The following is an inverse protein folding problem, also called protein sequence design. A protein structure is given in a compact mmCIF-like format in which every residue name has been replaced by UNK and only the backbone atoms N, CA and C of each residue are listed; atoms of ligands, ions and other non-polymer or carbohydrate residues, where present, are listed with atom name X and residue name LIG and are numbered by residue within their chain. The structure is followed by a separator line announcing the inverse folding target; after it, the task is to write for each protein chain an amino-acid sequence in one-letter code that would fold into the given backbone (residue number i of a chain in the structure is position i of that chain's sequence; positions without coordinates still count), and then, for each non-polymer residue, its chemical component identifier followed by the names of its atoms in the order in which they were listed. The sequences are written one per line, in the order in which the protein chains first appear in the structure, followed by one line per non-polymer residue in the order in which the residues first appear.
data_IF_538454212262
#
_entry.id   IF_538454212262
#
_cell.length_a   1.000
_cell.length_b   1.000
_cell.length_c   1.000
_cell.angle_alpha   90.00
_cell.angle_beta   90.00
_cell.angle_gamma   90.00
#
_symmetry.space_group_name_H-M   'P 1'
#
loop_
_entity.id
_entity.type
_entity.pdbx_description
1 polymer ?
#
# COMPACT_ATOMS: atom_id res chain seq x y z
N UNK A 1 6.64 10.29 1.14
CA UNK A 1 5.82 10.08 2.16
C UNK A 1 5.16 8.73 1.12
N UNK A 2 5.13 7.84 1.85
CA UNK A 2 3.76 6.53 1.27
C UNK A 2 2.96 6.93 1.64
N UNK A 3 1.69 6.59 0.73
CA UNK A 3 0.25 7.13 0.94
C UNK A 3 -0.32 6.09 1.99
N UNK A 4 -1.11 7.02 2.46
CA UNK A 4 -1.47 5.76 3.97
C UNK A 4 -2.47 4.28 3.45
N UNK A 5 -3.26 4.79 1.96
CA UNK A 5 -4.18 3.08 1.55
C UNK A 5 -2.93 2.35 1.55
N UNK A 6 -1.39 2.63 0.90
CA UNK A 6 -0.96 1.27 0.30
C UNK A 6 -0.03 1.14 1.32
N UNK A 7 0.28 2.03 2.72
CA UNK A 7 1.11 1.79 3.87
C UNK A 7 -0.44 0.59 4.23
N UNK A 8 -1.76 1.12 4.85
CA UNK A 8 -2.45 -0.54 5.45
C UNK A 8 -2.44 -1.36 4.36
N UNK A 9 -2.51 -1.47 3.21
CA UNK A 9 -2.67 -2.78 2.44
C UNK A 9 -1.10 -3.44 2.48
N UNK A 10 -0.37 -2.89 2.69
CA UNK A 10 1.09 -3.18 3.16
C UNK A 10 1.14 -4.04 4.29
N UNK A 11 0.50 -3.38 5.76
CA UNK A 11 0.55 -3.74 6.72
C UNK A 11 -0.20 -5.27 6.93
N UNK A 12 -1.39 -5.24 5.82
CA UNK A 12 -2.54 -6.21 5.92
C UNK A 12 -2.06 -7.39 5.42
N UNK A 13 -1.18 -7.05 4.01
CA UNK A 13 -0.15 -8.36 3.35
C UNK A 13 0.66 -8.95 3.69
N UNK A 14 1.52 -8.24 5.28
CA UNK A 14 2.08 -8.93 6.34
C UNK A 14 1.10 -9.91 7.06
N UNK A 15 0.08 -9.58 7.60
CA UNK A 15 -0.19 -10.03 8.42
C UNK A 15 -0.92 -11.57 7.88
N UNK A 16 -1.52 -11.37 6.53
CA UNK A 16 -1.93 -12.58 5.88
C UNK A 16 -0.68 -13.64 5.58
N UNK A 17 0.38 -13.20 5.18
CA UNK A 17 1.80 -13.25 5.16
C UNK A 17 2.35 -14.35 6.39
N UNK A 18 2.25 -14.55 7.08
CA UNK A 18 2.41 -15.22 8.39
C UNK A 18 2.14 -16.57 8.12
N UNK A 19 0.72 -16.57 7.79
CA UNK A 19 0.38 -18.12 7.57
C UNK A 19 0.60 -18.78 5.96
N UNK A 20 0.75 -17.48 5.23
CA UNK A 20 0.97 -17.84 4.10
C UNK A 20 1.87 -19.02 3.52
N UNK A 21 1.94 -20.03 2.73
CA UNK A 21 2.77 -21.36 2.63
C UNK A 21 4.13 -21.07 2.56
N UNK A 22 4.58 -20.18 1.56
CA UNK A 22 5.46 -19.65 1.30
C UNK A 22 6.35 -18.70 2.24
N UNK A 23 6.04 -18.24 3.48
CA UNK A 23 6.13 -17.50 4.69
C UNK A 23 6.17 -16.22 4.32
N UNK A 24 6.38 -15.61 5.39
CA UNK A 24 6.36 -14.18 5.85
C UNK A 24 7.99 -13.84 4.87
N UNK A 25 9.02 -14.07 4.78
CA UNK A 25 9.77 -13.36 4.13
C UNK A 25 9.85 -13.15 2.65
N UNK A 26 9.11 -14.52 1.43
CA UNK A 26 8.50 -14.48 0.45
C UNK A 26 7.55 -13.17 0.19
N UNK A 27 6.37 -12.98 1.11
CA UNK A 27 5.47 -11.99 0.80
C UNK A 27 6.05 -10.59 0.97
N UNK A 28 6.83 -10.33 2.19
CA UNK A 28 7.58 -9.06 1.97
C UNK A 28 8.37 -8.62 1.07
N UNK A 29 9.22 -9.78 0.40
CA UNK A 29 10.64 -9.12 -0.79
C UNK A 29 9.25 -8.79 -1.91
N UNK A 30 8.39 -9.86 -2.09
CA UNK A 30 7.40 -9.35 -3.43
C UNK A 30 6.45 -8.21 -3.03
N UNK A 31 5.95 -8.15 -1.82
CA UNK A 31 5.09 -6.74 -1.94
C UNK A 31 5.70 -5.60 -2.12
N UNK A 32 7.05 -5.45 -1.63
CA UNK A 32 7.94 -4.54 -1.45
C UNK A 32 8.91 -4.25 -3.09
N UNK A 33 8.65 -5.04 -3.83
CA UNK A 33 9.53 -5.21 -4.92
C UNK A 33 8.01 -4.73 -6.22
N UNK A 34 6.06 -5.33 -6.23
CA UNK A 34 5.34 -4.63 -6.49
C UNK A 34 5.15 -3.66 -6.26
N UNK A 35 4.88 -2.54 -5.01
CA UNK A 35 5.13 -1.11 -4.43
C UNK A 35 6.05 -0.89 -5.08
N UNK A 36 7.37 -0.90 -5.41
CA UNK A 36 8.25 0.02 -6.12
C UNK A 36 8.75 -0.52 -7.22
N UNK A 37 7.73 -1.21 -8.48
CA UNK A 37 7.29 -1.41 -9.75
C UNK A 37 6.92 -0.03 -10.08
N UNK A 38 7.76 0.69 -11.12
CA UNK A 38 6.88 1.20 -11.73
C UNK A 38 5.61 1.15 -12.69
N UNK A 39 5.15 0.53 -12.92
CA UNK A 39 3.67 -0.38 -13.47
C UNK A 39 2.71 -0.06 -12.58
N UNK A 40 3.03 -0.24 -10.98
CA UNK A 40 2.03 -0.08 -10.14
C UNK A 40 1.98 1.62 -9.49
N UNK A 41 3.20 2.24 -9.79
CA UNK A 41 3.42 3.43 -9.37
C UNK A 41 2.43 4.60 -9.68
N UNK A 42 1.69 5.35 -9.03
CA UNK A 42 1.37 6.34 -9.86
C UNK A 42 1.98 7.50 -10.52
N UNK A 43 1.70 8.23 -11.57
CA UNK A 43 2.54 9.09 -12.25
C UNK A 43 2.96 10.38 -11.26
N UNK A 44 1.60 10.83 -10.57
CA UNK A 44 2.42 11.87 -9.45
C UNK A 44 3.66 11.67 -8.87
N UNK A 45 3.66 10.52 -8.26
CA UNK A 45 5.14 10.38 -7.18
C UNK A 45 6.21 10.66 -8.11
N UNK A 46 6.44 10.38 -9.56
CA UNK A 46 7.20 10.37 -10.45
C UNK A 46 7.85 12.52 -10.93
N UNK A 47 6.55 12.90 -10.90
CA UNK A 47 6.44 14.23 -10.78
C UNK A 47 7.29 15.05 -9.86
N UNK A 48 6.40 14.21 -8.52
CA UNK A 48 7.14 15.32 -7.42
C UNK A 48 8.69 15.21 -7.02
N UNK A 49 9.34 13.87 -7.54
CA UNK A 49 10.77 13.65 -7.65
C UNK A 49 11.27 14.92 -8.37
N UNK A 50 10.63 14.80 -9.90
CA UNK A 50 11.67 15.90 -11.02
C UNK A 50 11.55 17.51 -10.09
N UNK A 51 9.96 17.83 -9.21
CA UNK A 51 10.08 19.01 -8.92
C UNK A 51 11.11 19.24 -7.49
N UNK A 52 11.69 18.32 -6.83
CA UNK A 52 12.40 18.64 -5.85
C UNK A 52 13.81 18.74 -6.35
N UNK A 53 14.13 17.35 -7.02
CA UNK A 53 15.67 18.17 -7.95
C UNK A 53 15.71 19.25 -8.58
N UNK A 54 14.89 19.87 -9.66
CA UNK A 54 15.09 21.22 -9.88
C UNK A 54 15.39 22.37 -9.08
N UNK A 55 14.85 22.33 -7.38
CA UNK A 55 14.97 23.42 -6.81
C UNK A 55 16.23 22.96 -6.12
N UNK A 56 17.34 21.63 -5.93
CA UNK A 56 18.24 21.55 -5.41
C UNK A 56 19.72 22.05 -6.41
N UNK A 57 19.39 22.29 -7.96
CA UNK A 57 19.87 22.81 -8.95
C UNK A 57 20.39 24.30 -8.80
N UNK A 58 19.27 25.34 -8.04
CA UNK A 58 19.89 26.49 -7.61
C UNK A 58 19.87 26.86 -6.88
N UNK A 59 20.96 25.87 -5.60
CA UNK A 59 21.19 26.39 -4.28
C UNK A 59 22.66 26.31 -4.84
N UNK A 60 23.56 26.87 -5.53
CA UNK A 60 24.81 26.93 -5.32
C UNK A 60 25.12 27.70 -4.32
N UNK A 61 26.96 27.27 -3.58
CA UNK A 61 27.34 27.85 -2.92
C UNK A 61 27.71 29.28 -2.71
N UNK A 62 26.59 30.58 -2.41
CA UNK A 62 27.26 31.91 -2.02
C UNK A 62 28.47 31.83 -1.11
N UNK A 63 29.48 31.95 -1.63
CA UNK A 63 30.59 32.02 -0.70
C UNK A 63 30.60 33.95 -0.26
N UNK A 64 29.97 34.26 0.81
CA UNK A 64 29.82 35.44 1.04
C UNK A 64 30.74 35.97 2.78
N UNK A 65 32.03 36.32 2.54
CA UNK A 65 32.53 37.21 3.50
C UNK A 65 31.49 38.13 4.19
N UNK A 66 30.91 38.14 5.27
CA UNK A 66 30.74 39.47 6.21
C UNK A 66 31.18 39.54 7.67
N UNK A 67 32.14 40.56 7.85
CA UNK A 67 31.81 41.15 9.24
C UNK A 67 30.85 42.35 9.05
N UNK A 68 29.99 42.72 10.28
CA UNK A 68 30.16 43.48 11.57
C UNK A 68 28.88 44.95 11.21
N UNK A 69 27.78 44.62 11.78
CA UNK A 69 27.60 46.12 12.70
C UNK A 69 26.41 46.95 12.21
N UNK A 70 25.42 47.42 13.36
CA UNK A 70 24.99 48.47 13.66
C UNK A 70 23.27 48.25 13.29
N UNK A 71 23.23 48.34 14.57
CA UNK A 71 21.23 48.47 14.94
C UNK A 71 21.20 50.29 14.77
N UNK A 72 20.57 50.75 14.10
CA UNK A 72 19.55 52.08 14.11
C UNK A 72 18.46 52.04 13.93
N UNK A 73 17.12 52.06 14.40
CA UNK A 73 16.19 52.84 14.40
C UNK A 73 15.53 53.95 13.63
N UNK A 74 14.35 54.05 12.38
CA UNK A 74 13.64 55.58 12.55
C UNK A 74 12.30 55.34 11.55
N UNK A 75 11.49 55.18 11.73
CA UNK A 75 10.30 55.18 11.27
C UNK A 75 9.77 56.15 10.24
N UNK A 76 9.25 56.70 9.30
CA UNK A 76 8.38 57.96 8.40
C UNK A 76 7.69 57.35 7.39
N UNK A 77 6.80 56.69 7.08
CA UNK A 77 5.32 57.22 6.86
C UNK A 77 5.52 57.97 5.65
N UNK A 78 4.96 57.21 4.33
CA UNK A 78 3.83 58.15 3.28
C UNK A 78 3.32 57.07 2.37
N UNK A 79 2.38 56.12 2.11
CA UNK A 79 1.34 56.26 0.91
C UNK A 79 1.73 56.69 -0.39
N UNK A 80 1.39 55.71 -0.91
CA UNK A 80 0.46 55.77 -2.42
C UNK A 80 -0.16 54.64 -3.02
N UNK A 81 -1.28 54.50 -3.24
CA UNK A 81 -2.03 53.46 -3.83
C UNK A 81 -1.56 53.55 -5.56
N UNK A 82 -1.83 51.57 -5.75
CA UNK A 82 -2.01 52.13 -7.08
C UNK A 82 -2.74 50.75 -7.53
N UNK A 83 -3.55 50.51 -7.59
CA UNK A 83 -4.73 49.89 -8.25
C UNK A 83 -4.07 48.86 -9.50
N UNK A 84 -3.73 47.62 -9.18
CA UNK A 84 -3.48 46.79 -10.30
C UNK A 84 -4.23 45.84 -10.11
N UNK A 85 -5.38 45.42 -11.35
CA UNK A 85 -6.08 44.40 -11.93
C UNK A 85 -5.07 43.55 -11.81
N UNK A 86 -4.73 42.44 -10.87
CA UNK A 86 -4.00 41.03 -11.00
C UNK A 86 -5.25 40.52 -12.04
N UNK A 87 -4.87 40.12 -13.06
CA UNK A 87 -5.58 38.96 -14.01
C UNK A 87 -5.64 37.96 -13.14
N UNK A 88 -7.08 37.24 -12.84
CA UNK A 88 -7.48 36.31 -12.79
C UNK A 88 -6.62 35.00 -13.79
N UNK A 89 -5.58 34.90 -13.30
CA UNK A 89 -4.70 33.48 -14.00
C UNK A 89 -5.46 32.02 -14.23
N UNK A 90 -6.28 31.76 -14.96
CA UNK A 90 -6.32 30.88 -15.71
C UNK A 90 -5.71 29.64 -15.60
N UNK A 91 -4.67 29.52 -14.60
CA UNK A 91 -3.77 28.61 -14.38
C UNK A 91 -3.93 27.46 -13.09
N UNK A 92 -4.91 27.66 -12.82
CA UNK A 92 -5.15 26.90 -11.59
C UNK A 92 -5.97 25.44 -11.23
N UNK A 93 -6.67 25.63 -13.05
CA UNK A 93 -7.17 23.74 -13.04
C UNK A 93 -6.23 22.85 -13.77
N UNK A 94 -5.36 22.99 -14.09
CA UNK A 94 -4.29 21.94 -14.14
C UNK A 94 -3.78 21.24 -12.81
N UNK A 95 -3.67 21.76 -11.43
CA UNK A 95 -3.03 21.26 -10.43
C UNK A 95 -3.90 20.20 -9.89
N UNK A 96 -5.89 20.76 -9.68
CA UNK A 96 -6.04 19.86 -9.29
C UNK A 96 -6.69 18.77 -9.95
N UNK A 97 -6.56 19.02 -11.79
CA UNK A 97 -6.98 16.96 -12.51
C UNK A 97 -6.01 16.37 -12.07
N UNK A 98 -4.57 16.94 -11.58
CA UNK A 98 -3.35 16.04 -11.68
C UNK A 98 -3.66 15.04 -10.21
N UNK A 99 -4.03 15.97 -9.50
CA UNK A 99 -4.37 15.31 -7.74
C UNK A 99 -5.49 14.43 -7.72
N UNK A 100 -6.46 14.63 -8.75
CA UNK A 100 -7.30 13.90 -8.68
C UNK A 100 -7.48 12.35 -9.45
N UNK A 101 -5.96 12.32 -10.82
CA UNK A 101 -6.19 11.33 -11.04
C UNK A 101 -5.08 10.18 -10.87
N UNK A 102 -3.84 11.14 -9.78
CA UNK A 102 -3.02 10.30 -8.79
C UNK A 102 -3.88 9.46 -8.13
N UNK A 103 -4.80 10.15 -7.79
CA UNK A 103 -5.89 9.50 -6.40
C UNK A 103 -6.43 8.18 -7.13
N UNK A 104 -6.61 8.57 -8.26
CA UNK A 104 -7.69 7.41 -8.79
C UNK A 104 -6.52 6.11 -9.37
N UNK A 105 -5.39 6.28 -9.82
CA UNK A 105 -4.48 5.49 -9.88
C UNK A 105 -4.12 5.00 -8.47
N UNK A 106 -3.66 5.33 -7.35
CA UNK A 106 -3.79 4.95 -6.31
C UNK A 106 -4.76 4.04 -5.97
N UNK A 107 -5.92 4.34 -6.39
CA UNK A 107 -7.02 3.37 -5.44
C UNK A 107 -7.68 2.07 -6.32
N UNK A 108 -7.02 2.57 -7.73
CA UNK A 108 -6.67 1.58 -8.75
C UNK A 108 -5.87 0.00 -8.20
N UNK A 109 -4.70 0.69 -8.02
CA UNK A 109 -3.47 -0.71 -7.72
C UNK A 109 -3.52 -1.08 -6.44
N UNK A 110 -4.08 -0.23 -5.20
CA UNK A 110 -4.98 -0.68 -4.05
C UNK A 110 -5.65 -1.86 -4.55
N UNK A 111 -6.62 -1.36 -5.02
CA UNK A 111 -7.98 -2.65 -5.62
C UNK A 111 -7.11 -3.73 -5.41
N UNK A 112 -6.06 -3.29 -6.77
CA UNK A 112 -5.59 -4.75 -7.30
C UNK A 112 -4.95 -5.55 -5.70
N UNK A 113 -4.40 -5.09 -5.42
CA UNK A 113 -3.65 -5.41 -4.07
C UNK A 113 -4.14 -6.07 -2.99
N UNK A 114 -5.73 -5.55 -2.86
CA UNK A 114 -6.61 -6.21 -2.22
C UNK A 114 -7.47 -7.54 -2.48
N UNK A 115 -7.28 -7.62 -3.64
CA UNK A 115 -7.64 -8.91 -4.69
C UNK A 115 -6.69 -9.43 -4.07
N UNK A 116 -5.46 -9.41 -4.26
CA UNK A 116 -4.34 -10.54 -4.35
C UNK A 116 -4.44 -10.84 -2.83
N UNK A 117 -4.71 -9.90 -1.77
CA UNK A 117 -4.87 -11.09 -0.27
C UNK A 117 -5.79 -11.27 -0.55
N UNK A 118 -6.80 -11.63 -0.91
CA UNK A 118 -7.87 -12.58 -0.79
C UNK A 118 -7.47 -13.60 -1.61
N UNK A 119 -6.93 -13.53 -2.83
CA UNK A 119 -6.73 -14.89 -3.22
C UNK A 119 -5.55 -15.89 -2.24
N UNK A 120 -4.38 -14.67 -1.58
CA UNK A 120 -3.79 -15.43 -0.59
C UNK A 120 -4.54 -16.27 0.44
N UNK A 121 -5.53 -15.54 1.05
CA UNK A 121 -6.48 -15.44 2.02
C UNK A 121 -7.01 -17.39 1.42
N UNK A 122 -7.81 -16.98 0.08
CA UNK A 122 -8.06 -18.16 -0.31
C UNK A 122 -6.69 -19.75 -0.29
N UNK A 123 -5.77 -19.55 -0.57
CA UNK A 123 -4.74 -20.44 -0.74
C UNK A 123 -4.51 -21.27 0.85
N UNK A 124 -4.29 -19.95 1.82
CA UNK A 124 -4.16 -20.41 2.97
C UNK A 124 -5.35 -21.48 3.98
N UNK A 125 -6.73 -21.18 3.51
CA UNK A 125 -7.58 -21.80 3.57
C UNK A 125 -8.11 -23.30 2.60
N UNK A 126 -7.50 -23.11 1.85
CA UNK A 126 -7.04 -24.21 0.96
C UNK A 126 -5.96 -25.27 1.70
N UNK A 127 -4.64 -25.03 1.93
CA UNK A 127 -4.09 -25.64 2.63
C UNK A 127 -4.37 -26.03 3.64
N UNK A 128 -5.60 -25.01 4.77
CA UNK A 128 -5.97 -25.54 5.71
C UNK A 128 -7.08 -26.75 5.66
N UNK A 129 -7.93 -26.33 4.82
CA UNK A 129 -9.07 -27.54 4.05
C UNK A 129 -8.13 -28.98 3.49
N UNK A 130 -6.98 -29.12 2.88
CA UNK A 130 -6.52 -30.87 2.32
C UNK A 130 -5.64 -30.92 3.51
N UNK A 131 -5.03 -29.89 4.77
CA UNK A 131 -4.91 -30.98 5.47
C UNK A 131 -5.97 -31.52 6.65
N UNK A 132 -7.28 -31.05 6.61
CA UNK A 132 -8.23 -31.28 7.34
C UNK A 132 -8.38 -33.00 6.10
N UNK A 133 -9.17 -32.68 5.14
CA UNK A 133 -9.56 -33.61 4.96
C UNK A 133 -9.15 -35.20 4.48
N UNK A 134 -7.32 -34.97 4.70
CA UNK A 134 -6.43 -36.14 4.61
C UNK A 134 -6.95 -37.05 5.97
N UNK A 135 -7.34 -36.09 6.98
CA UNK A 135 -7.60 -36.86 8.64
C UNK A 135 -9.01 -37.64 8.45
N UNK A 136 -10.28 -37.12 7.99
CA UNK A 136 -11.47 -37.15 8.08
C UNK A 136 -11.91 -38.02 6.73
N UNK A 137 -11.55 -37.36 5.56
CA UNK A 137 -12.63 -38.19 4.51
C UNK A 137 -11.64 -39.13 3.90
N UNK A 138 -10.30 -39.52 4.40
CA UNK A 138 -9.74 -40.46 4.26
C UNK A 138 -10.49 -41.67 4.61
N UNK A 139 -10.87 -41.09 5.69
CA UNK A 139 -11.42 -43.06 6.84
C UNK A 139 -12.61 -42.63 6.66
N UNK A 140 -13.61 -41.66 5.83
CA UNK A 140 -15.14 -42.15 5.13
C UNK A 140 -14.89 -42.55 3.83
N UNK A 141 -14.05 -42.79 2.96
CA UNK A 141 -14.11 -43.70 1.96
C UNK A 141 -13.39 -45.21 2.37
N UNK A 142 -12.99 -45.23 3.27
CA UNK A 142 -12.75 -46.42 3.63
C UNK A 142 -14.09 -47.48 4.55
N UNK A 143 -14.18 -46.35 5.30
CA UNK A 143 -15.73 -46.78 6.40
C UNK A 143 -16.94 -47.16 5.56
N UNK A 144 -17.43 -46.53 4.48
CA UNK A 144 -18.15 -46.78 3.04
C UNK A 144 -18.06 -47.69 2.72
N UNK A 145 -16.92 -48.40 2.42
CA UNK A 145 -16.62 -49.74 1.96
C UNK A 145 -16.71 -51.00 2.90
N UNK A 146 -16.71 -50.77 4.25
CA UNK A 146 -16.55 -51.36 4.96
C UNK A 146 -18.38 -52.13 5.75
N UNK A 147 -18.72 -53.25 5.05
CA UNK A 147 -20.02 -53.31 5.96
C UNK A 147 -20.11 -53.06 7.14
N UNK A 148 -21.56 -53.03 7.86
CA UNK A 148 -21.33 -52.75 9.07
C UNK A 148 -20.88 -53.52 10.25
N UNK A 149 -20.42 -53.74 11.24
CA UNK A 149 -19.69 -54.70 11.96
C UNK A 149 -21.11 -55.57 12.26
N UNK A 150 -20.76 -56.87 12.15
CA UNK A 150 -22.17 -57.88 12.81
C UNK A 150 -22.43 -57.17 14.41
N UNK A 151 -23.48 -57.15 14.09
CA UNK A 151 -24.77 -57.51 15.33
C UNK A 151 -23.77 -58.41 16.68
N UNK A 152 -23.45 -58.00 17.99
CA UNK A 152 -23.00 -58.76 18.80
C UNK A 152 -24.07 -59.94 18.96
N UNK A 153 -23.66 -61.50 19.05
CA UNK A 153 -24.63 -62.90 19.65
C UNK A 153 -24.95 -62.28 20.34
N UNK A 154 -26.62 -62.89 20.75
CA UNK A 154 -27.41 -62.42 21.48
C UNK A 154 -26.78 -63.13 22.79
N UNK A 155 -27.20 -63.17 23.94
CA UNK A 155 -27.09 -63.11 25.12
C UNK A 155 -27.50 -64.68 25.53
N UNK A 156 -26.32 -65.53 25.56
CA UNK A 156 -26.63 -66.98 25.93
C UNK A 156 -27.16 -66.87 27.26
N UNK A 157 -28.74 -67.23 27.22
CA UNK A 157 -29.80 -67.55 28.31
C UNK A 157 -28.85 -68.76 29.31
N UNK A 158 -28.35 -68.82 30.18
CA UNK A 158 -28.08 -70.08 31.02
C UNK A 158 -29.07 -70.41 32.16
#
# INVERSE_FOLDING_TARGET
MIHPLVRDLYKRALVVGRDYPLGLPYVRKQWKRAIRNVDNTPSCYQQQQQQQQQHQSQSGPQHSQHPNTTITTRPTERRRNQSHHSSVSSSSSSSSYFSVQCEREIRKAVGKGRFMIREMIGVIQLKKYRTMHRRYDDATERDILLPPPSPPPPPQQQ
#
